data_IF_045942654381
#
_entry.id   IF_045942654381
#
_cell.length_a   1.000
_cell.length_b   1.000
_cell.length_c   1.000
_cell.angle_alpha   90.00
_cell.angle_beta   90.00
_cell.angle_gamma   90.00
#
_symmetry.space_group_name_H-M   'P 1'
#
loop_
_entity.id
_entity.type
_entity.pdbx_description
1 polymer ?
#
# COMPACT_ATOMS: atom_id res chain seq x y z
N UNK A 1 -7.41 -24.75 -2.80
CA UNK A 1 -5.75 -24.47 -3.60
C UNK A 1 -6.35 -22.82 -3.67
N UNK A 2 -6.50 -22.22 -3.19
CA UNK A 2 -6.19 -20.43 -3.47
C UNK A 2 -5.55 -20.30 -4.79
N UNK A 3 -6.66 -19.11 -5.47
CA UNK A 3 -5.59 -18.83 -6.96
C UNK A 3 -5.26 -17.76 -6.46
N UNK A 4 -4.35 -17.60 -6.40
CA UNK A 4 -3.62 -15.81 -6.53
C UNK A 4 -4.06 -15.22 -7.43
N UNK A 5 -4.65 -13.97 -7.42
CA UNK A 5 -5.16 -13.24 -8.16
C UNK A 5 -4.23 -11.80 -8.11
N UNK A 6 -3.59 -11.43 -9.12
CA UNK A 6 -2.62 -10.55 -9.41
C UNK A 6 -3.42 -9.53 -10.05
N UNK A 7 -4.21 -8.53 -9.81
CA UNK A 7 -4.83 -7.45 -10.75
C UNK A 7 -4.54 -6.40 -10.50
N UNK A 8 -3.85 -5.76 -12.00
CA UNK A 8 -3.27 -4.43 -12.27
C UNK A 8 -4.93 -3.52 -11.93
N UNK A 9 -4.74 -2.41 -10.64
CA UNK A 9 -5.28 -1.24 -10.95
C UNK A 9 -4.74 -0.34 -11.68
N UNK A 10 -5.10 0.57 -12.05
CA UNK A 10 -4.40 2.35 -12.86
C UNK A 10 -3.30 2.59 -12.22
N UNK A 11 -3.98 2.58 -10.59
CA UNK A 11 -2.46 3.09 -10.27
C UNK A 11 -1.84 2.59 -9.51
N UNK A 12 -1.93 1.19 -9.13
CA UNK A 12 -1.57 0.25 -8.43
C UNK A 12 -1.79 -1.71 -8.34
N UNK A 13 -0.69 -2.37 -7.86
CA UNK A 13 -1.22 -3.81 -8.13
C UNK A 13 -1.65 -4.49 -6.73
N UNK A 14 -2.75 -5.02 -6.66
CA UNK A 14 -3.29 -6.32 -5.91
C UNK A 14 -2.80 -7.69 -5.64
N UNK A 15 -2.29 -7.83 -4.92
CA UNK A 15 -1.74 -9.33 -4.20
C UNK A 15 -2.80 -9.46 -3.40
N UNK A 16 -3.71 -10.55 -3.59
CA UNK A 16 -4.68 -11.29 -2.80
C UNK A 16 -4.77 -12.71 -2.72
N UNK A 17 -4.24 -13.00 -1.47
CA UNK A 17 -3.44 -14.27 -1.25
C UNK A 17 -4.76 -15.35 -0.20
N UNK A 18 -5.67 -14.27 -0.27
CA UNK A 18 -7.26 -14.88 0.80
C UNK A 18 -7.73 -16.26 -0.62
N UNK A 19 -7.53 -15.79 -2.02
CA UNK A 19 -7.48 -16.56 -2.35
C UNK A 19 -9.69 -16.75 -2.70
N UNK A 20 -10.09 -15.72 -2.23
CA UNK A 20 -11.53 -15.59 -2.92
C UNK A 20 -11.50 -14.62 -3.78
N UNK A 21 -13.22 -14.62 -4.39
CA UNK A 21 -13.75 -13.29 -5.62
C UNK A 21 -13.20 -11.99 -5.27
N UNK A 22 -12.95 -11.27 -6.18
CA UNK A 22 -13.13 -9.89 -6.46
C UNK A 22 -13.93 -9.31 -6.33
N UNK A 23 -15.42 -9.82 -6.22
CA UNK A 23 -16.39 -9.91 -5.86
C UNK A 23 -16.49 -9.47 -3.57
N UNK A 24 -15.53 -9.85 -3.10
CA UNK A 24 -15.78 -10.05 -1.80
C UNK A 24 -15.83 -8.34 -0.93
N UNK A 25 -16.63 -8.33 0.19
CA UNK A 25 -16.00 -6.97 0.55
C UNK A 25 -15.06 -6.48 1.54
N UNK A 26 -14.28 -7.26 1.68
CA UNK A 26 -13.47 -7.24 2.19
C UNK A 26 -12.01 -6.39 0.58
N UNK A 27 -11.84 -7.38 -0.43
CA UNK A 27 -11.38 -6.42 -1.52
C UNK A 27 -11.91 -5.55 -1.94
N UNK A 28 -13.02 -5.21 -2.25
CA UNK A 28 -13.77 -3.90 -2.69
C UNK A 28 -13.38 -3.12 -2.04
N UNK A 29 -13.53 -2.84 -0.55
CA UNK A 29 -13.37 -2.28 0.62
C UNK A 29 -12.01 -1.62 0.91
N UNK A 30 -11.43 -2.37 0.32
CA UNK A 30 -9.18 -2.41 0.58
C UNK A 30 -9.08 -1.67 -0.65
N UNK A 31 -9.58 -2.19 -2.03
CA UNK A 31 -9.30 -1.68 -3.28
C UNK A 31 -9.77 0.02 -3.01
N UNK A 32 -10.79 0.34 -2.40
CA UNK A 32 -11.84 1.63 -2.46
C UNK A 32 -10.50 2.37 -1.60
N UNK A 33 -10.17 2.04 -0.48
CA UNK A 33 -9.40 2.48 0.30
C UNK A 33 -7.71 2.76 -0.11
N UNK A 34 -7.77 2.66 -1.29
CA UNK A 34 -6.60 1.81 -1.90
C UNK A 34 -6.58 3.41 -2.94
N UNK A 35 -7.76 3.22 -3.34
CA UNK A 35 -7.66 4.44 -4.57
C UNK A 35 -7.56 6.01 -3.55
N UNK A 36 -8.30 5.76 -2.61
CA UNK A 36 -8.92 7.31 -1.97
C UNK A 36 -7.27 7.99 -1.18
N UNK A 37 -6.21 7.04 -0.98
CA UNK A 37 -4.80 7.23 -0.55
C UNK A 37 -4.15 7.43 -2.18
N UNK A 38 -4.12 6.95 -2.82
CA UNK A 38 -3.48 7.43 -4.27
C UNK A 38 -4.15 8.31 -4.59
N UNK A 39 -5.12 8.63 -4.53
CA UNK A 39 -5.45 10.06 -5.14
C UNK A 39 -5.29 11.25 -4.25
N UNK A 40 -5.02 11.02 -2.65
CA UNK A 40 -4.09 11.85 -1.90
C UNK A 40 -2.80 12.33 -2.39
N UNK A 41 -2.51 11.17 -2.53
CA UNK A 41 -0.90 11.38 -2.55
C UNK A 41 -0.18 12.05 -4.29
N UNK A 42 -1.59 11.78 -5.28
CA UNK A 42 -1.69 12.64 -6.71
C UNK A 42 -1.78 13.96 -6.09
N UNK A 43 -2.44 14.31 -5.49
CA UNK A 43 -2.25 15.83 -5.38
C UNK A 43 -1.84 16.88 -4.43
N UNK A 44 -0.91 15.56 -3.96
CA UNK A 44 0.13 16.09 -2.54
C UNK A 44 1.81 16.96 -3.48
N UNK A 45 1.63 16.82 -4.86
CA UNK A 45 2.59 17.50 -6.18
C UNK A 45 4.01 17.50 -5.54
N UNK A 46 4.72 16.42 -5.10
CA UNK A 46 5.68 16.16 -4.73
C UNK A 46 6.90 15.60 -5.51
N UNK A 47 8.20 16.29 -5.35
CA UNK A 47 9.22 15.97 -6.74
C UNK A 47 9.49 14.39 -6.50
N UNK A 48 9.11 13.06 -5.73
CA UNK A 48 9.33 11.95 -5.48
C UNK A 48 8.37 11.35 -6.40
N UNK A 49 9.10 10.35 -7.11
CA UNK A 49 8.44 9.13 -8.34
C UNK A 49 8.27 8.04 -7.24
N UNK A 50 6.63 8.08 -7.02
CA UNK A 50 5.99 6.41 -7.11
C UNK A 50 6.29 5.54 -7.68
N UNK A 51 7.49 4.34 -7.16
CA UNK A 51 7.89 3.31 -8.14
C UNK A 51 6.90 2.49 -8.51
N UNK A 52 6.77 1.88 -7.12
CA UNK A 52 5.80 0.82 -7.22
C UNK A 52 4.76 1.07 -5.95
N UNK A 53 3.38 1.19 -6.09
CA UNK A 53 2.45 0.80 -5.16
C UNK A 53 1.62 -0.41 -5.45
N UNK A 54 2.11 -1.28 -4.31
CA UNK A 54 1.08 -2.31 -4.41
C UNK A 54 0.06 -3.30 -2.48
N UNK A 55 -1.03 -3.43 -3.31
CA UNK A 55 -1.88 -3.69 -2.01
C UNK A 55 -1.82 -5.11 -1.98
N UNK A 56 -1.18 -5.80 -1.00
CA UNK A 56 -1.86 -6.52 -0.08
C UNK A 56 -2.73 -6.92 0.68
N UNK A 57 -3.41 -8.34 0.17
CA UNK A 57 -4.75 -8.60 1.09
C UNK A 57 -4.53 -9.82 1.68
N UNK A 58 -4.51 -10.32 2.80
CA UNK A 58 -4.10 -11.08 3.34
C UNK A 58 -5.72 -11.71 4.58
N UNK A 59 -5.08 -13.21 5.11
CA UNK A 59 -6.69 -13.43 5.67
C UNK A 59 -7.03 -12.39 7.39
N UNK A 60 -5.54 -12.15 7.75
CA UNK A 60 -5.98 -10.80 8.50
C UNK A 60 -5.82 -9.82 8.16
N UNK A 61 -6.07 -9.07 6.98
CA UNK A 61 -5.81 -7.97 6.87
C UNK A 61 -5.41 -7.38 5.41
N UNK A 62 -5.43 -6.02 5.16
CA UNK A 62 -4.97 -5.57 3.61
C UNK A 62 -3.91 -4.24 4.09
N UNK A 63 -3.10 -4.02 3.10
CA UNK A 63 -1.83 -3.42 3.93
C UNK A 63 -1.53 -2.59 2.44
N UNK A 64 -1.14 -1.54 2.09
CA UNK A 64 -0.66 -0.57 0.85
C UNK A 64 0.89 -0.65 1.39
N UNK A 65 1.87 -1.28 0.26
CA UNK A 65 2.90 -1.48 0.09
C UNK A 65 3.72 0.00 -0.32
N UNK A 66 3.98 0.69 -0.03
CA UNK A 66 4.69 2.13 -1.17
C UNK A 66 6.06 2.25 -1.26
N UNK A 67 6.60 1.73 -2.65
CA UNK A 67 7.89 1.95 -2.76
C UNK A 67 8.28 3.75 -3.51
N UNK A 68 8.87 4.44 -3.26
CA UNK A 68 8.89 6.12 -3.52
C UNK A 68 10.35 5.73 -3.74
N UNK A 69 10.56 6.37 -4.58
CA UNK A 69 12.19 7.19 -5.14
C UNK A 69 12.36 8.74 -4.83
N UNK A 70 12.99 8.90 -3.80
CA UNK A 70 13.09 10.46 -3.51
C UNK A 70 14.62 10.26 -3.64
N UNK A 71 14.91 11.54 -4.32
CA UNK A 71 16.11 12.57 -5.00
C UNK A 71 16.86 13.11 -3.36
N UNK A 72 15.89 13.53 -2.17
CA UNK A 72 17.02 14.02 -1.04
C UNK A 72 16.24 12.69 -0.08
N UNK A 73 16.32 13.07 1.68
CA UNK A 73 16.30 12.17 2.13
C UNK A 73 14.86 12.59 3.06
N UNK A 74 13.51 13.61 2.58
CA UNK A 74 13.14 14.29 2.66
C UNK A 74 11.65 13.28 2.88
N UNK A 75 10.88 13.02 3.34
CA UNK A 75 9.66 12.28 2.94
C UNK A 75 8.58 13.17 1.74
N UNK A 76 7.95 12.05 1.45
CA UNK A 76 6.99 12.65 0.41
C UNK A 76 5.89 12.82 0.71
N UNK A 77 5.48 12.66 2.40
CA UNK A 77 4.77 13.74 3.05
C UNK A 77 4.89 13.46 4.34
N UNK A 78 5.05 14.19 5.44
CA UNK A 78 5.62 14.22 6.64
C UNK A 78 4.58 13.30 7.49
N UNK A 79 3.20 13.24 6.91
CA UNK A 79 1.94 13.09 7.20
C UNK A 79 2.14 11.25 7.14
N UNK A 80 2.89 10.37 6.63
CA UNK A 80 3.09 9.22 6.03
C UNK A 80 4.51 8.78 7.22
N UNK A 81 5.17 9.57 7.69
CA UNK A 81 6.35 9.32 8.73
C UNK A 81 5.83 7.95 9.44
N UNK A 82 4.46 8.03 10.16
CA UNK A 82 4.30 6.90 10.62
C UNK A 82 4.28 5.57 9.96
N UNK A 83 4.24 5.65 9.02
CA UNK A 83 3.63 4.87 7.62
C UNK A 83 5.28 4.47 7.13
N UNK A 84 6.35 5.00 7.44
CA UNK A 84 8.20 4.61 6.72
C UNK A 84 8.42 3.38 7.76
N UNK A 85 8.99 2.28 6.94
CA UNK A 85 9.70 1.10 7.48
C UNK A 85 10.70 0.89 7.28
N UNK A 86 11.60 1.31 6.10
CA UNK A 86 12.98 1.77 5.68
C UNK A 86 13.01 2.62 4.78
N UNK A 87 14.19 3.44 4.85
CA UNK A 87 14.90 3.96 3.82
C UNK A 87 16.21 3.54 3.81
N UNK A 88 16.50 3.45 2.00
CA UNK A 88 17.63 2.57 2.06
C UNK A 88 18.18 3.75 0.75
N UNK A 89 19.72 3.63 0.71
CA UNK A 89 20.34 4.31 -0.48
C UNK A 89 21.29 3.93 -1.33
N UNK A 90 20.49 4.15 -2.43
CA UNK A 90 21.32 3.20 -3.82
C UNK A 90 22.36 4.40 -4.85
N UNK A 91 23.08 4.03 -4.98
CA UNK A 91 24.11 5.34 -5.33
C UNK A 91 23.90 5.54 -7.24
N UNK A 92 22.81 4.54 -7.61
CA UNK A 92 22.05 4.71 -8.98
C UNK A 92 21.24 5.50 -9.51
N UNK A 93 20.25 5.24 -8.38
CA UNK A 93 18.57 5.59 -8.35
C UNK A 93 18.81 6.71 -7.25
N UNK A 94 19.01 6.86 -5.93
CA UNK A 94 19.03 7.55 -4.97
C UNK A 94 18.21 6.97 -3.79
N UNK A 95 17.64 7.70 -2.85
CA UNK A 95 16.67 7.45 -1.67
C UNK A 95 15.42 6.50 -1.95
N UNK A 96 15.31 5.30 -1.52
CA UNK A 96 14.22 4.38 -1.51
C UNK A 96 13.51 4.44 -0.24
N UNK A 97 11.96 5.25 -0.28
CA UNK A 97 11.38 4.86 0.98
C UNK A 97 10.41 3.90 0.65
N UNK A 98 10.34 2.95 1.54
CA UNK A 98 8.99 2.55 1.65
C UNK A 98 8.61 2.56 3.04
N UNK A 99 7.25 2.55 2.83
CA UNK A 99 6.28 2.50 3.57
C UNK A 99 5.10 1.67 3.56
N UNK A 100 4.32 1.56 4.43
CA UNK A 100 3.77 0.39 4.78
C UNK A 100 2.32 1.07 5.45
N UNK A 101 1.43 1.28 4.69
CA UNK A 101 0.46 1.66 5.14
C UNK A 101 -0.81 0.76 5.33
N UNK A 102 -1.51 0.67 6.77
CA UNK A 102 -2.78 -0.43 6.96
C UNK A 102 -3.87 0.38 6.66
N UNK A 103 -4.32 -0.74 5.87
CA UNK A 103 -6.16 -0.89 5.17
C UNK A 103 -7.18 -0.90 5.95
N UNK A 104 -6.53 -2.06 5.99
CA UNK A 104 -8.05 -2.87 7.03
C UNK A 104 -6.91 -3.99 7.92
N UNK A 105 -7.51 -3.91 9.35
CA UNK A 105 -7.36 -4.57 10.38
C UNK A 105 -8.67 -5.72 10.47
N UNK A 106 -8.50 -7.16 10.07
CA UNK A 106 -9.45 -7.82 10.41
C UNK A 106 -9.82 -8.99 11.44
N UNK A 107 -8.37 -8.03 12.68
CA UNK A 107 -8.46 -8.43 14.04
C UNK A 107 -8.83 -7.56 15.31
N UNK A 108 -10.43 -7.61 15.26
CA UNK A 108 -10.69 -6.41 16.08
C UNK A 108 -12.17 -7.03 16.96
N UNK A 109 -12.93 -7.62 16.48
CA UNK A 109 -14.08 -7.79 16.60
C UNK A 109 -14.60 -9.38 16.90
N UNK A 110 -14.10 -9.85 17.35
CA UNK A 110 -14.29 -11.23 17.63
C UNK A 110 -14.10 -11.71 19.54
N UNK A 111 -13.32 -11.01 19.97
CA UNK A 111 -12.88 -11.25 21.37
C UNK A 111 -13.36 -10.54 22.30
N UNK A 112 -14.42 -10.39 22.84
CA UNK A 112 -14.79 -9.62 23.90
C UNK A 112 -15.33 -10.67 24.80
N UNK A 113 -15.20 -10.87 25.85
CA UNK A 113 -15.51 -12.47 27.01
C UNK A 113 -16.83 -12.29 27.48
#
# INVERSE_FOLDING_TARGET
MGTQVNARVASFIVYDTRGLSEADVVYESAVKITNDIMEGIERLALSDTIKTATLFIHGSGAQLILLVHAFDEELIAPEFESTLKSVTYDSETGYIQRHVIPILDIDSSMNSP
#
